data_IF_325656337088
#
_entry.id   IF_325656337088
#
_cell.length_a   1.000
_cell.length_b   1.000
_cell.length_c   1.000
_cell.angle_alpha   90.00
_cell.angle_beta   90.00
_cell.angle_gamma   90.00
#
_symmetry.space_group_name_H-M   'P 1'
#
loop_
_entity.id
_entity.type
_entity.pdbx_description
1 polymer ?
#
# COMPACT_ATOMS: atom_id res chain seq x y z
N UNK A 1 11.62 -3.51 7.61
CA UNK A 1 10.65 -2.57 7.97
C UNK A 1 9.30 -2.76 7.46
N UNK A 2 9.07 -2.29 6.25
CA UNK A 2 7.78 -2.98 5.58
C UNK A 2 7.43 -4.52 5.87
N UNK A 3 8.72 -5.13 6.01
CA UNK A 3 7.83 -6.56 6.65
C UNK A 3 7.43 -6.91 7.86
N UNK A 4 7.49 -5.77 8.64
CA UNK A 4 6.25 -5.69 9.99
C UNK A 4 5.02 -5.21 9.89
N UNK A 5 5.19 -4.48 9.37
CA UNK A 5 3.76 -3.58 9.02
C UNK A 5 2.77 -4.65 8.42
N UNK A 6 2.97 -5.48 7.15
CA UNK A 6 2.26 -6.38 7.32
C UNK A 6 2.28 -7.56 7.04
N UNK A 7 3.67 -7.97 8.34
CA UNK A 7 3.07 -9.06 9.40
C UNK A 7 2.37 -8.55 10.26
N UNK A 8 2.42 -7.57 10.97
CA UNK A 8 1.26 -7.17 12.05
C UNK A 8 -0.11 -7.00 11.70
N UNK A 9 -0.44 -6.76 10.57
CA UNK A 9 -1.77 -6.40 9.73
C UNK A 9 -2.45 -7.67 9.30
N UNK A 10 -1.36 -8.93 8.74
CA UNK A 10 -1.64 -10.21 8.43
C UNK A 10 -1.62 -11.00 9.83
N UNK A 11 -0.95 -11.03 11.13
CA UNK A 11 -1.41 -11.33 12.33
C UNK A 11 -2.50 -11.16 12.98
N UNK A 12 -3.24 -9.70 12.66
CA UNK A 12 -4.44 -9.05 12.89
C UNK A 12 -5.45 -10.27 12.60
N UNK A 13 -5.44 -10.20 11.13
CA UNK A 13 -6.34 -11.40 10.27
C UNK A 13 -5.97 -12.62 10.77
N UNK A 14 -5.23 -13.21 10.89
CA UNK A 14 -4.44 -14.53 11.56
C UNK A 14 -6.03 -14.93 12.84
N UNK A 15 -5.48 -13.92 13.70
CA UNK A 15 -5.61 -13.68 15.17
C UNK A 15 -7.90 -13.97 15.46
N UNK A 16 -7.75 -12.99 14.35
CA UNK A 16 -9.29 -13.07 14.05
C UNK A 16 -10.32 -14.16 13.44
N UNK A 17 -9.35 -15.27 12.85
CA UNK A 17 -9.90 -15.79 12.10
C UNK A 17 -9.87 -17.13 13.05
N UNK A 18 -8.49 -17.28 13.73
CA UNK A 18 -8.84 -18.10 14.67
C UNK A 18 -9.84 -17.52 16.21
N UNK A 19 -10.00 -16.27 16.40
CA UNK A 19 -11.24 -15.82 17.05
C UNK A 19 -12.97 -16.85 16.50
N UNK A 20 -12.81 -16.16 15.22
CA UNK A 20 -14.20 -16.57 14.83
C UNK A 20 -14.40 -18.04 14.91
N UNK A 21 -13.13 -19.16 14.23
CA UNK A 21 -13.33 -20.47 14.09
C UNK A 21 -13.62 -21.05 15.82
N UNK A 22 -13.25 -20.36 16.82
CA UNK A 22 -13.65 -21.01 18.55
C UNK A 22 -15.24 -20.59 18.48
N UNK A 23 -15.34 -19.10 18.22
CA UNK A 23 -16.59 -18.43 18.33
C UNK A 23 -17.42 -19.48 17.29
N UNK A 24 -17.41 -20.18 16.46
CA UNK A 24 -18.29 -20.99 15.60
C UNK A 24 -18.36 -22.59 16.39
N UNK A 25 -16.96 -22.62 16.47
CA UNK A 25 -17.28 -24.35 17.13
C UNK A 25 -17.69 -24.06 19.21
N UNK A 26 -17.64 -22.97 19.63
CA UNK A 26 -18.88 -22.83 21.20
C UNK A 26 -20.12 -22.27 20.29
N UNK A 27 -20.48 -21.72 19.41
CA UNK A 27 -21.75 -21.71 19.10
C UNK A 27 -22.64 -22.92 18.53
N UNK A 28 -21.60 -23.96 18.07
CA UNK A 28 -22.21 -24.84 17.44
C UNK A 28 -22.75 -25.76 18.60
N UNK A 29 -21.83 -26.07 19.55
CA UNK A 29 -21.76 -26.97 20.79
C UNK A 29 -22.60 -26.38 21.53
N UNK A 30 -23.27 -24.98 21.56
CA UNK A 30 -24.14 -24.35 22.46
C UNK A 30 -25.66 -24.56 21.48
N UNK A 31 -25.57 -24.70 20.56
CA UNK A 31 -26.99 -25.28 19.33
C UNK A 31 -27.31 -26.47 20.02
N UNK A 32 -26.40 -27.37 19.87
CA UNK A 32 -26.77 -28.89 20.08
C UNK A 32 -26.67 -29.20 21.71
N UNK A 33 -26.31 -28.69 22.54
CA UNK A 33 -25.95 -28.61 23.92
C UNK A 33 -27.58 -27.93 24.48
N UNK A 34 -28.39 -27.35 24.66
CA UNK A 34 -29.78 -26.71 24.93
C UNK A 34 -30.57 -27.95 24.44
N UNK A 35 -30.94 -28.05 23.44
CA UNK A 35 -31.61 -29.17 22.79
C UNK A 35 -31.61 -30.36 23.55
N UNK A 36 -29.86 -30.90 23.74
CA UNK A 36 -29.67 -32.30 24.88
C UNK A 36 -30.00 -31.95 26.42
N UNK A 37 -29.79 -30.50 26.76
CA UNK A 37 -30.77 -30.40 28.04
C UNK A 37 -32.22 -30.38 27.98
N UNK A 38 -32.55 -30.70 27.37
CA UNK A 38 -34.17 -30.37 27.36
C UNK A 38 -35.02 -31.75 26.86
N UNK A 39 -33.92 -33.01 27.32
CA UNK A 39 -34.12 -34.24 26.22
C UNK A 39 -34.83 -34.72 25.19
N UNK A 40 -34.25 -33.86 23.70
CA UNK A 40 -34.48 -33.20 22.64
C UNK A 40 -35.97 -33.35 21.94
N UNK A 41 -36.65 -32.42 22.69
CA UNK A 41 -38.21 -32.13 22.22
C UNK A 41 -38.48 -32.38 20.86
N UNK A 42 -39.50 -32.52 20.47
CA UNK A 42 -40.03 -33.12 19.15
C UNK A 42 -39.95 -31.92 18.19
N UNK A 43 -40.06 -30.50 18.85
CA UNK A 43 -39.61 -29.28 17.78
C UNK A 43 -38.51 -29.31 17.87
N UNK A 44 -37.44 -29.63 18.30
CA UNK A 44 -35.97 -28.94 18.25
C UNK A 44 -35.57 -29.20 16.66
N UNK A 45 -34.14 -28.84 16.08
CA UNK A 45 -33.54 -29.26 15.24
C UNK A 45 -32.85 -30.59 15.18
N UNK A 46 -32.37 -31.24 16.56
CA UNK A 46 -31.78 -32.39 16.05
C UNK A 46 -33.12 -33.28 15.85
N UNK A 47 -34.57 -33.53 16.49
CA UNK A 47 -35.57 -34.53 16.41
C UNK A 47 -36.51 -34.16 15.07
N UNK A 48 -36.40 -32.90 14.33
CA UNK A 48 -36.48 -32.46 13.30
C UNK A 48 -36.47 -33.23 12.21
N UNK A 49 -35.08 -33.34 12.15
CA UNK A 49 -34.04 -33.64 11.45
C UNK A 49 -33.94 -34.93 11.59
N UNK A 50 -34.25 -36.04 12.95
CA UNK A 50 -34.43 -37.88 13.11
C UNK A 50 -32.98 -37.68 13.32
N UNK A 51 -31.84 -37.21 13.70
CA UNK A 51 -30.78 -37.23 14.02
C UNK A 51 -30.65 -37.34 15.41
N UNK A 52 -31.26 -37.68 16.42
CA UNK A 52 -31.20 -38.28 17.69
C UNK A 52 -30.32 -39.14 18.11
N UNK A 53 -30.09 -40.13 17.26
CA UNK A 53 -29.27 -41.46 17.48
C UNK A 53 -27.93 -41.54 16.60
N UNK A 54 -27.77 -40.54 16.10
CA UNK A 54 -27.08 -40.59 15.05
C UNK A 54 -25.45 -40.46 15.99
N UNK A 55 -24.27 -40.68 15.19
CA UNK A 55 -23.38 -40.46 15.80
C UNK A 55 -22.66 -39.29 15.92
N UNK A 56 -21.80 -38.87 17.02
CA UNK A 56 -21.19 -37.78 17.38
C UNK A 56 -20.49 -36.79 16.61
N UNK A 57 -20.14 -37.24 15.48
CA UNK A 57 -19.36 -36.83 14.36
C UNK A 57 -20.60 -35.93 13.58
N UNK A 58 -21.27 -36.80 13.07
CA UNK A 58 -22.50 -36.57 12.22
C UNK A 58 -22.94 -35.28 12.60
N UNK A 59 -23.65 -35.37 14.40
CA UNK A 59 -23.91 -34.28 15.20
C UNK A 59 -23.23 -32.99 15.07
N UNK A 60 -22.28 -33.00 15.59
CA UNK A 60 -21.52 -32.25 15.51
C UNK A 60 -20.52 -31.41 14.55
N UNK A 61 -21.37 -32.14 13.20
CA UNK A 61 -20.48 -31.34 12.29
C UNK A 61 -21.50 -30.84 11.60
N UNK A 62 -22.88 -30.98 11.91
CA UNK A 62 -23.96 -30.19 11.63
C UNK A 62 -24.56 -29.32 11.98
N UNK A 63 -24.02 -29.06 13.16
CA UNK A 63 -24.22 -28.24 14.68
C UNK A 63 -23.14 -27.32 14.05
N UNK A 64 -21.76 -27.52 13.94
CA UNK A 64 -21.37 -26.38 13.48
C UNK A 64 -21.33 -26.17 12.02
N UNK A 65 -22.05 -26.79 10.87
CA UNK A 65 -22.30 -26.21 9.72
C UNK A 65 -23.58 -25.40 9.77
N UNK A 66 -24.19 -25.48 10.80
CA UNK A 66 -25.47 -24.49 11.35
C UNK A 66 -24.76 -23.43 12.30
N UNK A 67 -24.16 -23.17 12.98
CA UNK A 67 -23.55 -22.14 13.51
C UNK A 67 -22.46 -21.26 12.25
N UNK A 68 -21.87 -21.91 11.50
CA UNK A 68 -21.42 -21.69 10.28
C UNK A 68 -22.00 -20.68 9.80
N UNK A 69 -23.07 -21.56 9.16
CA UNK A 69 -24.44 -20.62 8.38
C UNK A 69 -24.96 -19.59 8.85
N UNK A 70 -24.53 -19.12 9.86
CA UNK A 70 -25.80 -17.76 10.77
C UNK A 70 -24.20 -17.23 11.21
N UNK A 71 -22.81 -17.52 10.82
CA UNK A 71 -21.54 -16.58 11.37
C UNK A 71 -21.78 -16.12 9.75
N UNK A 72 -21.34 -16.49 8.59
CA UNK A 72 -21.09 -16.53 7.32
C UNK A 72 -22.09 -15.77 6.22
N UNK A 73 -23.75 -15.49 7.38
CA UNK A 73 -24.96 -14.96 6.74
C UNK A 73 -25.41 -15.57 5.41
N UNK A 74 -24.90 -17.18 5.58
CA UNK A 74 -25.79 -18.06 4.65
C UNK A 74 -27.16 -18.69 4.87
N UNK A 75 -27.32 -18.71 6.09
CA UNK A 75 -28.70 -19.22 6.88
C UNK A 75 -29.35 -20.28 7.98
N UNK A 76 -29.62 -20.99 7.83
CA UNK A 76 -30.11 -21.76 8.89
C UNK A 76 -30.23 -22.80 9.49
N UNK A 77 -29.83 -23.97 8.31
CA UNK A 77 -29.43 -25.31 8.12
C UNK A 77 -30.28 -25.95 7.68
N UNK A 78 -30.97 -27.02 7.87
CA UNK A 78 -31.75 -27.86 6.59
C UNK A 78 -33.39 -27.13 6.90
N UNK A 79 -33.96 -26.55 7.87
CA UNK A 79 -35.14 -25.55 7.88
C UNK A 79 -34.76 -24.50 8.76
N UNK A 80 -36.18 -23.24 8.79
CA UNK A 80 -36.03 -22.37 9.94
C UNK A 80 -36.47 -22.89 11.07
N UNK A 81 -35.69 -22.58 12.23
CA UNK A 81 -36.22 -23.15 13.86
C UNK A 81 -37.60 -22.99 14.05
N UNK A 82 -38.05 -23.87 14.75
CA UNK A 82 -39.59 -23.73 15.32
C UNK A 82 -40.02 -23.71 16.64
N UNK A 83 -39.09 -24.39 17.33
CA UNK A 83 -38.87 -24.46 18.70
C UNK A 83 -38.80 -22.89 19.43
N UNK A 84 -39.31 -22.68 20.30
CA UNK A 84 -38.96 -21.20 20.87
C UNK A 84 -37.52 -20.95 21.75
N UNK A 85 -36.92 -22.21 22.36
CA UNK A 85 -35.43 -22.03 22.43
C UNK A 85 -34.42 -21.96 21.03
N UNK A 86 -34.52 -22.31 19.85
CA UNK A 86 -33.92 -22.64 18.93
C UNK A 86 -33.81 -21.38 18.32
N UNK A 87 -35.14 -20.67 18.28
CA UNK A 87 -35.45 -19.36 17.73
C UNK A 87 -34.43 -18.50 18.35
N UNK A 88 -34.29 -18.23 19.28
CA UNK A 88 -33.52 -17.33 20.57
C UNK A 88 -32.26 -18.09 20.16
N UNK A 89 -31.78 -18.98 20.19
CA UNK A 89 -30.67 -19.21 20.18
C UNK A 89 -30.00 -19.07 18.84
N UNK A 90 -30.99 -18.86 17.32
CA UNK A 90 -30.53 -18.68 16.44
C UNK A 90 -30.59 -17.33 16.13
N UNK A 91 -31.46 -16.50 16.94
CA UNK A 91 -31.36 -14.90 16.84
C UNK A 91 -29.52 -14.56 17.39
N UNK A 92 -29.75 -15.25 18.65
CA UNK A 92 -28.05 -14.91 19.18
C UNK A 92 -26.79 -15.09 18.46
N UNK A 93 -27.03 -16.06 17.64
CA UNK A 93 -26.02 -17.14 16.85
C UNK A 93 -25.86 -15.83 15.52
N UNK A 94 -26.86 -15.74 15.21
CA UNK A 94 -27.07 -14.62 13.93
C UNK A 94 -26.29 -13.20 14.52
N UNK A 95 -26.49 -12.95 15.47
CA UNK A 95 -25.55 -11.25 16.06
C UNK A 95 -24.58 -11.54 16.13
N UNK A 96 -23.85 -11.94 16.81
CA UNK A 96 -22.45 -12.42 16.90
C UNK A 96 -21.95 -12.86 16.07
N UNK A 97 -22.75 -13.59 14.91
CA UNK A 97 -21.92 -14.21 13.86
C UNK A 97 -21.93 -13.00 12.54
N UNK A 98 -22.92 -12.24 12.35
CA UNK A 98 -22.89 -11.02 11.31
C UNK A 98 -21.67 -9.59 12.30
N UNK A 99 -21.86 -9.88 13.77
CA UNK A 99 -20.42 -8.95 14.34
C UNK A 99 -19.49 -9.71 13.73
N UNK A 100 -19.19 -10.60 14.26
CA UNK A 100 -17.69 -11.44 13.87
C UNK A 100 -17.31 -11.02 12.03
N UNK A 101 -18.45 -11.15 10.79
CA UNK A 101 -18.26 -11.29 9.94
C UNK A 101 -18.00 -9.62 9.92
N UNK A 102 -18.53 -8.67 10.05
CA UNK A 102 -18.53 -7.86 9.93
C UNK A 102 -17.28 -6.78 10.04
N UNK A 103 -16.68 -7.55 11.92
CA UNK A 103 -14.82 -7.68 11.64
C UNK A 103 -14.00 -7.95 10.96
N UNK A 104 -14.42 -8.92 10.46
CA UNK A 104 -13.54 -9.82 9.30
C UNK A 104 -13.11 -8.83 8.33
N UNK A 105 -14.26 -8.40 7.30
CA UNK A 105 -14.52 -7.74 6.37
C UNK A 105 -13.65 -6.15 6.37
N UNK A 106 -13.77 -5.66 7.75
CA UNK A 106 -13.19 -4.37 8.59
C UNK A 106 -11.80 -4.30 8.14
N UNK A 107 -10.94 -5.82 8.81
CA UNK A 107 -9.65 -5.69 8.72
C UNK A 107 -9.09 -5.98 7.44
N UNK A 108 -10.23 -6.91 6.91
CA UNK A 108 -9.27 -7.16 5.72
C UNK A 108 -9.36 -6.04 4.69
N UNK A 109 -10.03 -4.93 4.97
CA UNK A 109 -10.20 -3.97 3.70
C UNK A 109 -8.64 -3.09 4.28
N UNK A 110 -8.88 -3.13 5.68
CA UNK A 110 -7.31 -2.49 6.44
C UNK A 110 -6.25 -2.90 5.64
N UNK A 111 -5.80 -4.26 5.62
CA UNK A 111 -4.75 -4.69 5.23
C UNK A 111 -4.41 -4.10 3.62
N UNK A 112 -5.73 -4.52 2.89
CA UNK A 112 -5.40 -4.07 1.41
C UNK A 112 -5.27 -2.91 1.28
N UNK A 113 -5.11 -1.48 2.16
CA UNK A 113 -5.12 -0.45 1.84
C UNK A 113 -3.71 -0.24 3.00
N UNK A 114 -3.13 -0.72 3.41
CA UNK A 114 -1.70 -0.98 4.12
C UNK A 114 -0.69 -1.50 2.78
N UNK A 115 -1.10 -2.11 2.30
CA UNK A 115 -0.48 -3.22 1.39
C UNK A 115 0.49 -1.90 0.01
N UNK A 116 -0.14 -1.16 -0.37
CA UNK A 116 0.21 -0.41 -1.40
C UNK A 116 -0.34 1.62 -0.83
N UNK A 117 0.33 1.62 0.10
CA UNK A 117 0.29 3.31 0.76
C UNK A 117 0.81 4.17 -0.32
N UNK A 118 2.49 4.14 -0.83
CA UNK A 118 3.07 4.57 -1.41
C UNK A 118 2.87 5.53 -3.00
N UNK A 119 2.25 4.01 -3.19
CA UNK A 119 1.34 4.04 -4.70
C UNK A 119 -0.13 4.66 -4.52
N UNK A 120 -0.73 4.27 -3.57
CA UNK A 120 -1.92 5.33 -3.28
C UNK A 120 -2.05 6.89 -2.98
N UNK A 121 -0.93 7.02 -2.51
CA UNK A 121 -0.38 8.57 -2.71
C UNK A 121 -0.14 9.05 -3.64
N UNK A 122 0.90 8.77 -4.98
CA UNK A 122 1.21 8.60 -5.99
C UNK A 122 -0.24 9.13 -6.63
N UNK A 123 -0.98 7.74 -6.56
CA UNK A 123 -2.36 8.03 -7.18
C UNK A 123 -3.51 9.27 -6.60
N UNK A 124 -3.33 9.33 -5.93
CA UNK A 124 -3.95 10.29 -4.77
C UNK A 124 -3.57 12.31 -5.74
N UNK A 125 -2.42 12.10 -5.53
CA UNK A 125 -1.73 13.52 -5.81
C UNK A 125 -2.08 13.59 -7.54
N UNK A 126 -1.64 12.39 -7.82
CA UNK A 126 -2.10 12.56 -9.61
C UNK A 126 -3.45 12.81 -9.97
N UNK A 127 -4.37 12.77 -8.97
CA UNK A 127 -5.73 12.81 -9.69
C UNK A 127 -5.45 14.31 -9.19
N UNK A 128 -5.53 14.52 -8.22
CA UNK A 128 -5.10 16.30 -8.00
C UNK A 128 -4.66 16.99 -9.49
N UNK A 129 -3.37 16.63 -10.11
CA UNK A 129 -2.83 17.20 -11.33
C UNK A 129 -3.59 16.94 -12.14
N UNK A 130 -4.54 15.88 -12.55
CA UNK A 130 -5.15 15.86 -13.29
C UNK A 130 -6.90 16.64 -13.29
N UNK A 131 -7.15 17.09 -12.19
CA UNK A 131 -8.38 18.01 -11.72
C UNK A 131 -7.72 19.03 -11.85
N UNK A 132 -6.55 19.93 -11.76
CA UNK A 132 -6.00 21.11 -12.17
C UNK A 132 -5.70 21.16 -13.68
N UNK A 133 -5.16 20.11 -14.25
CA UNK A 133 -5.00 20.23 -15.62
C UNK A 133 -6.52 20.28 -16.63
N UNK A 134 -7.41 19.45 -15.55
CA UNK A 134 -8.81 19.74 -16.29
C UNK A 134 -9.54 21.30 -15.83
N UNK A 135 -9.65 21.72 -15.20
CA UNK A 135 -9.63 22.81 -14.73
C UNK A 135 -9.41 24.06 -15.46
N UNK A 136 -8.14 24.16 -15.57
CA UNK A 136 -7.42 24.90 -16.62
C UNK A 136 -7.72 24.75 -17.74
N UNK A 137 -8.44 23.71 -18.31
CA UNK A 137 -8.71 22.82 -19.87
C UNK A 137 -7.12 23.11 -20.45
N UNK A 138 -6.09 22.60 -20.05
CA UNK A 138 -4.78 22.22 -20.95
C UNK A 138 -4.86 21.20 -22.16
N UNK A 139 -4.47 21.63 -23.07
CA UNK A 139 -4.64 21.14 -24.18
C UNK A 139 -4.16 19.59 -23.60
N UNK A 140 -4.47 18.75 -24.69
CA UNK A 140 -4.24 16.92 -24.61
C UNK A 140 -2.74 16.75 -24.89
N UNK A 141 -1.98 17.36 -25.85
CA UNK A 141 -0.50 17.09 -25.63
C UNK A 141 0.06 17.71 -24.70
N UNK A 142 -0.21 19.14 -23.92
CA UNK A 142 0.29 19.24 -22.73
C UNK A 142 -0.31 18.16 -21.10
N UNK A 143 -1.28 17.87 -21.67
CA UNK A 143 -1.77 17.20 -20.06
C UNK A 143 -0.14 15.78 -20.67
N UNK A 144 -0.58 15.09 -21.32
CA UNK A 144 0.57 13.69 -21.87
C UNK A 144 1.68 14.53 -21.14
N UNK A 145 2.57 15.54 -22.10
CA UNK A 145 3.43 15.89 -21.34
C UNK A 145 3.94 15.84 -20.01
N UNK A 146 2.67 15.76 -19.02
CA UNK A 146 3.06 16.44 -18.32
C UNK A 146 2.80 14.81 -17.12
N UNK A 147 1.84 13.99 -17.64
CA UNK A 147 1.37 12.87 -17.62
C UNK A 147 3.36 11.96 -17.35
N UNK A 148 3.81 11.80 -19.06
CA UNK A 148 4.85 11.43 -18.97
C UNK A 148 6.38 11.53 -17.63
N UNK A 149 5.97 12.79 -17.88
CA UNK A 149 6.81 13.54 -16.44
C UNK A 149 6.58 13.26 -15.28
N UNK A 150 5.58 13.14 -14.69
CA UNK A 150 5.38 11.87 -13.61
C UNK A 150 5.55 10.81 -13.39
N UNK A 151 5.26 9.94 -14.52
CA UNK A 151 5.56 8.75 -14.72
C UNK A 151 6.88 8.43 -14.61
N UNK A 152 8.05 9.58 -15.24
CA UNK A 152 9.46 9.24 -15.47
C UNK A 152 10.20 9.44 -14.25
N UNK A 153 9.50 10.99 -12.98
CA UNK A 153 9.95 11.46 -11.89
C UNK A 153 9.77 10.74 -10.86
N UNK A 154 8.56 10.16 -10.69
CA UNK A 154 8.02 9.00 -9.64
C UNK A 154 7.90 7.42 -10.04
N UNK A 155 7.79 7.21 -10.90
CA UNK A 155 7.94 5.99 -11.77
C UNK A 155 6.69 5.18 -10.90
N UNK A 156 5.99 5.96 -10.19
CA UNK A 156 4.56 5.16 -9.63
C UNK A 156 4.57 5.23 -8.17
N UNK A 157 5.98 5.61 -7.62
CA UNK A 157 5.64 5.37 -6.38
C UNK A 157 5.92 7.44 -5.63
N UNK A 158 5.29 7.61 -4.61
CA UNK A 158 5.87 8.98 -4.30
C UNK A 158 6.18 8.96 -2.57
N UNK A 159 7.16 9.51 -2.57
CA UNK A 159 8.42 9.75 -1.01
C UNK A 159 7.84 11.58 -1.02
N UNK A 160 8.31 11.79 0.38
CA UNK A 160 8.22 12.81 0.86
C UNK A 160 10.37 13.12 0.91
N UNK A 161 10.83 13.20 0.65
CA UNK A 161 12.48 12.88 0.74
C UNK A 161 12.84 13.93 1.28
N UNK A 162 12.35 15.39 1.21
CA UNK A 162 12.95 16.14 1.90
C UNK A 162 12.71 15.74 3.83
N UNK A 163 11.11 15.45 3.82
CA UNK A 163 10.91 15.09 5.40
C UNK A 163 11.45 13.47 6.12
N UNK A 164 11.67 12.70 5.16
CA UNK A 164 12.55 11.44 5.34
C UNK A 164 13.73 11.77 6.12
N UNK A 165 14.29 12.46 5.46
CA UNK A 165 15.92 12.60 5.31
C UNK A 165 15.80 13.68 6.66
N UNK A 166 15.27 14.75 6.80
CA UNK A 166 14.92 15.91 8.02
C UNK A 166 14.59 14.66 9.60
N UNK A 167 13.80 13.55 9.39
CA UNK A 167 14.00 12.79 10.26
C UNK A 167 15.00 12.01 10.90
N UNK A 168 16.24 11.57 10.32
CA UNK A 168 17.35 10.95 10.21
C UNK A 168 18.31 12.02 10.69
N UNK A 169 19.45 10.86 11.56
CA UNK A 169 20.65 11.55 12.24
C UNK A 169 21.42 12.29 10.86
N UNK A 170 22.15 12.91 11.12
CA UNK A 170 23.24 13.31 10.09
C UNK A 170 24.47 12.66 9.58
N UNK A 171 25.03 11.52 10.26
CA UNK A 171 25.63 10.34 9.73
C UNK A 171 24.69 9.17 8.77
N UNK A 172 23.27 9.26 9.09
CA UNK A 172 22.65 8.73 8.14
C UNK A 172 22.52 9.18 6.89
N UNK A 173 21.98 10.45 6.66
CA UNK A 173 21.81 11.07 5.65
C UNK A 173 22.97 11.19 5.23
N UNK A 174 24.15 11.40 5.27
CA UNK A 174 25.60 11.16 4.92
C UNK A 174 25.62 10.35 4.08
N UNK A 175 25.43 8.93 4.95
CA UNK A 175 25.68 7.19 3.87
C UNK A 175 24.60 7.34 2.76
N UNK A 176 23.31 7.86 3.31
CA UNK A 176 22.44 7.86 2.31
C UNK A 176 22.48 8.43 0.79
N UNK A 177 22.62 9.55 1.00
CA UNK A 177 23.09 10.37 0.14
C UNK A 177 24.46 9.97 -1.02
N UNK A 178 25.28 9.55 -0.08
CA UNK A 178 26.71 9.19 -0.91
C UNK A 178 26.22 7.88 -1.31
N UNK A 179 25.30 7.20 -0.92
CA UNK A 179 25.10 5.79 -1.75
C UNK A 179 24.48 6.05 -2.94
N UNK A 180 23.25 7.03 -2.54
CA UNK A 180 22.67 7.21 -3.93
C UNK A 180 23.21 7.99 -5.25
N UNK A 181 24.14 8.60 -4.44
CA UNK A 181 25.08 9.52 -5.20
C UNK A 181 26.66 8.94 -5.83
N UNK A 182 26.58 7.65 -5.84
CA UNK A 182 27.69 6.35 -5.84
C UNK A 182 28.25 6.83 -7.35
N UNK A 183 27.13 6.42 -8.19
CA UNK A 183 27.57 6.07 -9.58
C UNK A 183 28.32 7.54 -9.89
N UNK A 184 27.49 8.73 -9.41
CA UNK A 184 27.54 10.08 -9.81
C UNK A 184 29.06 10.67 -9.78
N UNK A 185 29.60 10.19 -8.17
CA UNK A 185 31.19 10.58 -7.70
C UNK A 185 31.79 9.43 -8.39
N UNK A 186 31.69 8.01 -8.85
CA UNK A 186 32.73 7.61 -9.49
C UNK A 186 32.94 7.83 -11.10
N UNK A 187 31.25 8.27 -11.42
CA UNK A 187 31.52 8.89 -13.12
C UNK A 187 32.56 10.52 -13.18
N UNK A 188 32.19 11.01 -12.20
CA UNK A 188 32.89 12.75 -12.22
C UNK A 188 34.13 12.46 -11.87
N UNK A 189 35.41 13.43 -12.94
CA UNK A 189 36.40 13.75 -12.43
C UNK A 189 37.01 14.71 -11.49
N UNK A 190 35.68 15.61 -11.49
CA UNK A 190 36.04 16.54 -10.40
C UNK A 190 35.69 16.47 -8.73
N UNK A 191 35.15 14.64 -9.01
CA UNK A 191 35.17 14.15 -7.44
C UNK A 191 36.27 13.23 -6.83
N UNK A 192 36.53 12.75 -8.07
CA UNK A 192 37.74 11.43 -8.07
C UNK A 192 38.83 11.67 -6.94
N UNK A 193 38.98 13.17 -6.99
CA UNK A 193 40.43 13.35 -6.27
C UNK A 193 39.65 14.75 -5.27
N UNK A 194 39.08 14.66 -4.87
CA UNK A 194 38.56 15.34 -3.85
C UNK A 194 38.51 15.14 -2.44
N UNK A 195 38.68 15.87 -1.85
CA UNK A 195 38.27 15.81 -0.10
C UNK A 195 36.86 15.10 -0.21
N UNK A 196 36.76 13.34 0.81
CA UNK A 196 35.76 12.94 0.89
C UNK A 196 34.37 13.92 2.06
N UNK A 197 35.16 14.93 2.34
CA UNK A 197 34.17 15.45 3.34
C UNK A 197 33.33 16.65 2.54
N UNK A 198 34.39 17.00 1.55
CA UNK A 198 34.22 18.19 0.73
C UNK A 198 32.97 17.71 -0.61
N UNK A 199 33.16 16.16 -0.78
CA UNK A 199 31.87 15.55 -1.10
C UNK A 199 31.00 15.22 -0.81
N UNK A 200 30.85 15.04 0.37
CA UNK A 200 29.46 14.77 1.24
C UNK A 200 29.06 15.68 1.30
N UNK A 201 29.32 16.98 1.52
CA UNK A 201 29.23 18.41 1.84
C UNK A 201 28.47 18.73 0.36
N UNK A 202 28.96 18.54 -0.81
CA UNK A 202 28.32 18.64 -1.57
C UNK A 202 26.93 17.82 -2.38
N UNK A 203 27.26 16.86 -2.12
CA UNK A 203 25.57 15.77 -2.41
C UNK A 203 24.85 15.80 -1.66
N UNK A 204 25.04 15.97 -0.45
CA UNK A 204 23.89 16.79 0.65
C UNK A 204 23.56 18.20 0.03
N UNK A 205 23.82 19.29 -0.83
CA UNK A 205 22.54 19.84 -1.20
C UNK A 205 22.76 19.74 -2.67
N UNK A 206 22.97 18.64 -3.22
CA UNK A 206 22.08 18.26 -4.34
C UNK A 206 20.80 18.03 -4.70
N UNK A 207 19.67 18.48 -5.52
CA UNK A 207 18.04 18.34 -6.29
C UNK A 207 18.48 17.83 -6.85
N UNK A 208 17.10 16.38 -6.69
CA UNK A 208 17.22 15.71 -8.12
C UNK A 208 16.09 16.34 -9.08
N UNK A 209 16.76 16.54 -10.25
CA UNK A 209 15.42 16.82 -11.16
C UNK A 209 15.67 15.82 -12.31
N UNK A 210 14.21 16.05 -13.06
CA UNK A 210 14.14 14.97 -14.19
C UNK A 210 13.55 15.92 -15.51
N UNK A 211 14.00 16.29 -16.47
CA UNK A 211 13.73 16.70 -17.56
C UNK A 211 13.33 16.04 -18.59
N UNK A 212 12.50 16.14 -19.58
CA UNK A 212 11.96 15.82 -21.10
C UNK A 212 12.92 15.86 -21.80
N UNK A 213 12.64 15.00 -22.88
CA UNK A 213 13.58 15.33 -24.46
C UNK A 213 12.76 16.64 -25.04
N UNK A 214 13.58 17.50 -25.29
CA UNK A 214 13.49 18.90 -26.46
C UNK A 214 13.47 19.89 -24.98
N UNK A 215 13.38 19.52 -23.67
CA UNK A 215 13.19 21.02 -22.72
C UNK A 215 14.66 21.60 -22.48
N UNK A 216 14.54 22.93 -22.95
CA UNK A 216 15.48 23.99 -22.53
C UNK A 216 15.59 24.23 -21.23
N UNK A 217 16.85 23.16 -20.11
CA UNK A 217 17.20 23.54 -19.09
C UNK A 217 18.06 24.77 -18.68
N UNK A 218 19.14 25.34 -19.42
CA UNK A 218 19.59 26.76 -19.93
C UNK A 218 19.43 27.39 -20.97
N UNK A 219 18.70 28.63 -20.75
CA UNK A 219 18.42 29.66 -22.01
C UNK A 219 19.97 30.50 -21.78
N UNK A 220 20.70 30.60 -23.05
CA UNK A 220 21.67 31.96 -23.27
C UNK A 220 20.92 33.11 -23.10
N UNK A 221 21.77 33.86 -22.27
CA UNK A 221 21.80 35.10 -22.27
C UNK A 221 20.57 35.48 -20.57
N UNK A 222 20.25 34.01 -20.14
CA UNK A 222 19.71 34.57 -18.40
C UNK A 222 20.53 33.92 -17.58
N UNK A 223 20.23 34.78 -16.54
CA UNK A 223 20.73 34.92 -15.26
C UNK A 223 20.91 33.39 -14.41
N UNK A 224 21.79 32.46 -14.80
CA UNK A 224 21.90 31.37 -14.16
C UNK A 224 21.95 31.59 -12.14
N UNK A 225 21.47 30.66 -11.39
CA UNK A 225 21.09 30.36 -10.50
C UNK A 225 21.65 29.37 -9.37
N UNK A 226 22.04 27.97 -10.71
CA UNK A 226 21.92 26.40 -10.37
C UNK A 226 23.20 26.31 -11.55
N UNK A 227 23.99 25.34 -10.98
CA UNK A 227 24.97 24.48 -11.70
C UNK A 227 24.16 22.97 -11.81
N UNK A 228 24.01 22.02 -12.92
CA UNK A 228 23.90 21.13 -12.74
C UNK A 228 24.82 19.80 -13.21
N UNK A 229 24.25 18.84 -12.38
CA UNK A 229 25.27 17.30 -12.57
C UNK A 229 24.54 16.15 -13.33
N UNK A 230 25.24 15.51 -14.56
CA UNK A 230 24.31 14.60 -15.19
C UNK A 230 24.69 13.41 -14.36
N UNK A 231 23.41 12.81 -13.79
CA UNK A 231 23.37 11.59 -13.02
C UNK A 231 23.28 10.47 -14.87
N UNK A 232 22.41 10.92 -15.52
CA UNK A 232 21.81 9.72 -16.15
C UNK A 232 21.32 10.48 -17.64
N UNK A 233 21.59 10.39 -19.02
CA UNK A 233 20.51 11.03 -20.03
C UNK A 233 22.04 11.80 -20.90
N UNK A 234 21.09 12.56 -22.20
CA UNK A 234 22.32 13.11 -22.80
C UNK A 234 22.14 14.77 -23.03
N UNK A 235 22.80 15.58 -22.46
CA UNK A 235 22.23 17.08 -23.23
C UNK A 235 22.84 17.50 -24.09
N UNK A 236 22.35 18.37 -25.00
CA UNK A 236 22.51 19.22 -26.09
C UNK A 236 23.24 20.57 -25.66
N UNK A 237 24.47 21.38 -25.59
CA UNK A 237 24.56 22.56 -25.56
C UNK A 237 25.04 23.46 -26.58
N UNK A 238 23.68 23.94 -27.05
CA UNK A 238 23.39 24.76 -28.29
C UNK A 238 24.32 26.51 -28.32
N UNK A 239 25.39 26.91 -28.86
CA UNK A 239 25.22 28.19 -29.03
C UNK A 239 25.86 28.85 -30.55
N UNK A 240 25.29 29.96 -30.10
CA UNK A 240 25.52 30.66 -32.11
C UNK A 240 26.39 30.51 -32.41
N UNK A 241 26.37 29.70 -33.60
CA UNK A 241 27.50 29.46 -34.61
C UNK A 241 28.56 28.25 -34.19
N UNK A 242 28.48 27.39 -33.14
CA UNK A 242 28.62 26.25 -33.03
C UNK A 242 28.06 24.67 -33.31
N UNK A 243 28.52 23.60 -33.56
CA UNK A 243 27.82 22.28 -33.94
C UNK A 243 27.68 22.14 -32.26
N UNK A 244 26.63 21.75 -32.24
CA UNK A 244 26.28 21.38 -30.71
C UNK A 244 27.09 20.61 -30.04
N UNK A 245 27.49 20.66 -28.58
CA UNK A 245 28.39 19.85 -28.16
C UNK A 245 27.09 18.62 -27.18
N UNK A 246 27.70 17.29 -27.47
CA UNK A 246 26.99 16.87 -25.98
C UNK A 246 27.68 16.40 -24.69
N UNK A 247 26.63 16.36 -24.12
CA UNK A 247 27.54 16.06 -22.52
C UNK A 247 26.58 14.72 -22.45
N UNK A 248 27.25 13.75 -21.68
CA UNK A 248 26.75 12.57 -21.20
C UNK A 248 26.59 12.37 -19.93
N UNK A 249 26.62 10.99 -19.08
CA UNK A 249 26.34 10.99 -17.83
C UNK A 249 27.74 11.01 -17.28
N UNK A 250 28.28 11.88 -16.15
CA UNK A 250 28.77 12.37 -15.37
C UNK A 250 29.75 13.35 -16.00
N UNK A 251 28.96 14.26 -17.01
CA UNK A 251 29.33 15.61 -17.23
C UNK A 251 28.65 16.36 -16.66
N UNK A 252 29.14 17.70 -16.30
CA UNK A 252 28.06 18.67 -15.67
C UNK A 252 28.00 19.91 -16.44
N UNK A 253 27.26 20.74 -16.25
CA UNK A 253 27.27 22.23 -16.82
C UNK A 253 26.37 23.51 -15.92
N UNK A 254 26.47 24.64 -16.65
CA UNK A 254 26.14 25.69 -15.90
C UNK A 254 26.68 26.18 -14.82
N UNK A 255 28.35 26.18 -15.07
CA UNK A 255 29.21 26.22 -13.48
C UNK A 255 29.75 27.59 -14.10
N UNK A 256 30.01 27.98 -14.87
CA UNK A 256 30.22 29.61 -15.26
C UNK A 256 29.04 30.96 -14.90
N UNK A 257 28.81 30.34 -14.58
CA UNK A 257 27.07 31.58 -14.12
C UNK A 257 27.03 31.53 -12.92
N UNK A 258 27.81 30.96 -11.85
CA UNK A 258 27.72 31.12 -10.23
C UNK A 258 28.73 32.01 -9.63
#
# INVERSE_FOLDING_TARGET
LMTYDLASAVMRIINLIGMMLLLCHWDGCLQFLVPMLQDFPSDCWVSLNKMVNDTWTELYSFALFKAMSHMLCIGYGRQAPESMSDIWLTMLSMIVGATCYAMFIGHATALIQSLDSSRRQYQEKYKQVEQYMSFHKLPADFRQKIHDYYEHRYQGKMFDEESILEELNEPLREEIVNFNCRKLVASMPLFANADPNFVTAMLTKLRFEVFQPGDYIIREGTIGKKMYFIQHGVVSVLTKGSLGMKLMDGSYFGEICL
#
